data_IF_794333007414
#
_entry.id   IF_794333007414
#
_cell.length_a   1.000
_cell.length_b   1.000
_cell.length_c   1.000
_cell.angle_alpha   90.00
_cell.angle_beta   90.00
_cell.angle_gamma   90.00
#
_symmetry.space_group_name_H-M   'P 1'
#
loop_
_entity.id
_entity.type
_entity.pdbx_description
1 polymer ?
#
# COMPACT_ATOMS: atom_id res chain seq x y z
N UNK A 1 5.46 -5.29 -10.82
CA UNK A 1 5.59 -4.15 -9.53
C UNK A 1 5.17 -2.95 -9.66
N UNK A 2 4.01 -2.43 -8.89
CA UNK A 2 3.23 -1.24 -9.16
C UNK A 2 3.77 -0.20 -8.01
N UNK A 3 4.00 1.04 -8.20
CA UNK A 3 4.02 2.00 -7.47
C UNK A 3 2.82 2.97 -7.23
N UNK A 4 2.98 3.31 -5.17
CA UNK A 4 1.54 3.69 -5.14
C UNK A 4 1.66 4.61 -3.92
N UNK A 5 1.13 5.89 -3.27
CA UNK A 5 1.30 6.83 -2.73
C UNK A 5 0.29 6.28 -1.16
N UNK A 6 0.34 5.98 -0.31
CA UNK A 6 -0.20 5.75 1.04
C UNK A 6 -1.09 7.13 1.19
N UNK A 7 -2.19 6.90 1.04
CA UNK A 7 -3.46 8.04 1.62
C UNK A 7 -3.24 8.14 2.99
N UNK A 8 -3.94 7.04 3.10
CA UNK A 8 -4.18 6.68 4.94
C UNK A 8 -3.54 5.72 5.81
N UNK A 9 -3.66 5.49 7.00
CA UNK A 9 -3.31 4.21 7.87
C UNK A 9 -4.57 4.20 8.58
N UNK A 10 -5.35 3.01 8.40
CA UNK A 10 -6.52 2.93 9.37
C UNK A 10 -6.73 1.63 10.25
N UNK A 11 -5.63 1.57 11.22
CA UNK A 11 -5.70 0.33 12.10
C UNK A 11 -5.22 -0.97 10.82
N UNK A 12 -6.24 -1.93 10.95
CA UNK A 12 -5.73 -2.94 10.01
C UNK A 12 -6.23 -3.04 8.10
N UNK A 13 -6.33 -1.72 7.98
CA UNK A 13 -6.10 -1.06 6.89
C UNK A 13 -5.11 -0.58 6.36
N UNK A 14 -4.59 -0.38 4.96
CA UNK A 14 -4.25 0.97 4.24
C UNK A 14 -4.80 1.27 3.11
N UNK A 15 -5.15 2.67 3.06
CA UNK A 15 -5.27 3.23 1.60
C UNK A 15 -4.24 3.52 0.62
N UNK A 16 -4.22 3.30 -0.68
CA UNK A 16 -2.85 3.94 -1.18
C UNK A 16 -3.86 4.35 -2.91
N UNK A 17 -3.14 5.33 -3.69
CA UNK A 17 -3.18 5.72 -4.75
C UNK A 17 -2.09 4.99 -5.77
N UNK A 18 -2.23 4.54 -6.68
CA UNK A 18 -1.71 3.57 -7.71
C UNK A 18 -1.03 4.85 -8.61
N UNK A 19 0.29 5.37 -8.73
CA UNK A 19 0.80 6.45 -9.29
C UNK A 19 0.79 6.33 -10.67
N UNK A 20 0.34 5.29 -11.59
CA UNK A 20 -0.16 5.17 -12.84
C UNK A 20 -1.58 5.78 -13.13
N UNK A 21 -2.55 4.68 -12.29
CA UNK A 21 -3.67 4.88 -12.88
C UNK A 21 -4.34 5.61 -11.98
N UNK A 22 -4.07 6.31 -10.84
CA UNK A 22 -4.53 7.52 -9.70
C UNK A 22 -6.28 6.16 -9.06
N UNK A 23 -5.99 4.86 -9.68
CA UNK A 23 -7.00 4.50 -8.59
C UNK A 23 -6.57 4.46 -7.13
N UNK A 24 -7.66 4.17 -6.51
CA UNK A 24 -7.16 4.21 -5.02
C UNK A 24 -7.61 3.02 -4.63
N UNK A 25 -6.91 2.12 -3.62
CA UNK A 25 -7.02 0.74 -3.39
C UNK A 25 -6.89 0.12 -2.00
N UNK A 26 -7.74 -0.21 -1.12
CA UNK A 26 -7.82 -0.55 0.10
C UNK A 26 -7.01 -2.05 0.09
N UNK A 27 -6.28 -1.80 0.99
CA UNK A 27 -5.30 -2.81 1.33
C UNK A 27 -5.43 -3.47 2.71
N UNK A 28 -5.20 -4.93 3.16
CA UNK A 28 -4.75 -5.06 4.76
C UNK A 28 -3.70 -4.35 4.96
N UNK A 29 -3.03 -4.66 6.10
CA UNK A 29 -1.93 -4.50 6.63
C UNK A 29 -0.89 -5.35 6.29
N UNK A 30 -0.14 -5.02 6.04
CA UNK A 30 1.45 -6.03 5.44
C UNK A 30 1.54 -6.73 6.65
N UNK A 31 1.86 -8.25 6.81
CA UNK A 31 2.19 -8.80 8.26
C UNK A 31 3.59 -8.27 8.30
N UNK A 32 4.42 -7.78 7.33
CA UNK A 32 5.96 -7.82 7.92
C UNK A 32 5.69 -6.32 8.80
N UNK A 33 6.38 -6.59 10.44
CA UNK A 33 6.40 -5.04 10.74
C UNK A 33 7.18 -4.00 10.33
N UNK A 34 8.94 -4.45 9.56
CA UNK A 34 9.47 -3.27 8.83
C UNK A 34 8.75 -2.54 7.99
N UNK A 35 7.71 -3.27 7.46
CA UNK A 35 7.13 -2.39 6.29
C UNK A 35 5.56 -1.48 7.44
N UNK A 36 5.07 -2.01 8.24
CA UNK A 36 4.23 -1.22 9.10
C UNK A 36 5.16 -0.09 9.76
N UNK A 37 5.83 -0.04 10.23
CA UNK A 37 6.39 1.05 11.11
C UNK A 37 6.71 2.08 9.73
N UNK A 38 6.87 1.73 8.31
CA UNK A 38 7.49 2.98 7.44
C UNK A 38 6.02 2.97 6.68
N UNK A 39 4.79 3.17 6.85
CA UNK A 39 3.73 3.64 6.03
C UNK A 39 3.19 4.51 7.00
N UNK A 40 3.35 5.69 5.92
CA UNK A 40 2.40 7.01 7.14
C UNK A 40 2.23 7.95 5.60
N UNK A 41 1.03 8.51 5.42
CA UNK A 41 0.20 9.04 4.58
C UNK A 41 1.52 10.37 3.80
N UNK A 42 1.35 10.07 2.44
CA UNK A 42 2.07 10.99 1.83
C UNK A 42 3.61 9.86 1.10
N UNK A 43 3.86 8.45 1.97
CA UNK A 43 5.06 7.72 1.44
C UNK A 43 4.58 6.98 0.41
N UNK A 44 5.31 7.10 -0.70
CA UNK A 44 5.49 5.90 -1.95
C UNK A 44 5.75 4.36 -1.31
N UNK A 45 5.19 3.50 -1.83
CA UNK A 45 4.99 2.05 -1.82
C UNK A 45 5.53 1.46 -2.88
N UNK A 46 5.87 -0.06 -2.82
CA UNK A 46 5.87 -0.39 -4.10
C UNK A 46 4.98 -2.08 -3.58
N UNK A 47 4.17 -1.90 -4.30
CA UNK A 47 2.87 -3.26 -4.40
C UNK A 47 3.01 -3.89 -5.30
N UNK A 48 2.55 -5.31 -5.66
CA UNK A 48 2.17 -6.21 -6.34
C UNK A 48 0.28 -6.85 -6.20
N UNK A 49 0.20 -7.09 -7.53
CA UNK A 49 -1.10 -7.38 -7.50
C UNK A 49 -0.79 -8.70 -8.04
N UNK A 50 -1.64 -9.61 -7.46
CA UNK A 50 -2.34 -11.38 -7.88
C UNK A 50 -3.06 -11.57 -7.36
N UNK A 51 -4.15 -12.36 -8.28
CA UNK A 51 -4.96 -13.51 -8.21
C UNK A 51 -6.15 -12.01 -8.01
N UNK A 52 -6.19 -10.71 -8.18
CA UNK A 52 -7.04 -9.55 -7.99
C UNK A 52 -7.12 -8.91 -6.22
N UNK A 53 -5.77 -9.52 -5.85
CA UNK A 53 -5.07 -8.91 -4.18
C UNK A 53 -3.93 -8.41 -4.45
N UNK A 54 -3.93 -7.26 -4.04
CA UNK A 54 -2.91 -6.26 -3.82
C UNK A 54 -2.17 -6.55 -2.62
N UNK A 55 -1.22 -6.18 -2.18
CA UNK A 55 0.07 -6.33 -1.38
C UNK A 55 1.27 -5.34 -1.36
N UNK A 56 1.21 -4.69 -0.05
CA UNK A 56 2.72 -4.11 -0.36
C UNK A 56 3.85 -4.86 -0.15
N UNK A 57 4.60 -4.83 -0.30
CA UNK A 57 5.88 -5.35 -0.70
C UNK A 57 7.56 -4.53 -0.32
N UNK A 58 7.30 -3.56 -0.07
CA UNK A 58 8.56 -2.43 0.09
C UNK A 58 7.96 -1.54 0.24
N UNK A 59 8.25 -0.23 1.86
CA UNK A 59 7.72 1.46 2.34
C UNK A 59 9.03 1.72 3.00
#
# INVERSE_FOLDING_TARGET
>A
KRQGQVIAVMGDTVQIMDLDTYETLELSMPDDPEIRERLQPGKEVQYIVSMGKAKITRA
#
